data_IF_543273101222
#
_entry.id   IF_543273101222
#
_cell.length_a   1.000
_cell.length_b   1.000
_cell.length_c   1.000
_cell.angle_alpha   90.00
_cell.angle_beta   90.00
_cell.angle_gamma   90.00
#
_symmetry.space_group_name_H-M   'P 1'
#
loop_
_entity.id
_entity.type
_entity.pdbx_description
1 polymer ?
#
# COMPACT_ATOMS: atom_id res chain seq x y z
N UNK A 1 -29.96 20.36 -1.08
CA UNK A 1 -29.32 18.90 -1.97
C UNK A 1 -28.50 19.06 -2.65
N UNK A 2 -28.21 20.79 -3.01
CA UNK A 2 -26.65 21.44 -3.62
C UNK A 2 -25.46 20.76 -2.68
N UNK A 3 -25.67 21.14 -1.05
CA UNK A 3 -24.48 21.08 -0.69
C UNK A 3 -23.78 19.27 -0.36
N UNK A 4 -25.35 18.52 -0.74
CA UNK A 4 -24.94 16.86 -0.61
C UNK A 4 -24.04 16.51 -1.95
N UNK A 5 -24.78 16.92 -2.78
CA UNK A 5 -23.86 16.33 -4.24
C UNK A 5 -22.58 16.63 -4.27
N UNK A 6 -22.40 17.95 -3.57
CA UNK A 6 -20.92 18.70 -3.60
C UNK A 6 -20.29 17.89 -2.64
N UNK A 7 -20.61 17.36 -1.34
CA UNK A 7 -19.96 16.18 -0.53
C UNK A 7 -19.67 15.10 -1.07
N UNK A 8 -20.56 14.25 -1.68
CA UNK A 8 -20.45 13.30 -2.85
C UNK A 8 -19.30 13.17 -3.95
N UNK A 9 -19.60 14.87 -4.39
CA UNK A 9 -18.38 15.14 -5.23
C UNK A 9 -16.85 15.17 -5.39
N UNK A 10 -16.85 15.38 -3.58
CA UNK A 10 -15.58 15.70 -2.94
C UNK A 10 -15.17 14.09 -2.86
N UNK A 11 -16.32 13.25 -2.25
CA UNK A 11 -15.23 11.87 -2.19
C UNK A 11 -14.84 11.45 -3.22
N UNK A 12 -15.72 11.46 -4.68
CA UNK A 12 -15.28 10.60 -5.77
C UNK A 12 -14.00 11.45 -6.29
N UNK A 13 -13.74 12.97 -6.22
CA UNK A 13 -12.60 12.83 -6.56
C UNK A 13 -11.12 12.53 -5.29
N UNK A 14 -11.55 12.08 -4.04
CA UNK A 14 -10.53 11.77 -3.54
C UNK A 14 -10.51 10.29 -3.34
N UNK A 15 -11.25 9.65 -4.06
CA UNK A 15 -11.43 8.07 -4.36
C UNK A 15 -10.65 7.84 -5.79
N UNK A 16 -10.98 8.37 -6.69
CA UNK A 16 -10.14 9.41 -8.05
C UNK A 16 -8.94 9.65 -7.97
N UNK A 17 -8.11 10.07 -6.62
CA UNK A 17 -6.84 10.35 -6.38
C UNK A 17 -6.14 8.86 -5.61
N UNK A 18 -7.01 8.42 -5.19
CA UNK A 18 -6.33 7.22 -4.75
C UNK A 18 -5.93 6.04 -5.66
N UNK A 19 -7.31 5.80 -6.51
CA UNK A 19 -7.00 4.62 -7.56
C UNK A 19 -5.85 5.18 -8.75
N UNK A 20 -5.67 6.86 -9.15
CA UNK A 20 -4.87 7.20 -10.04
C UNK A 20 -3.34 6.63 -9.36
N UNK A 21 -3.12 7.19 -8.10
CA UNK A 21 -2.10 6.41 -7.17
C UNK A 21 -1.76 4.72 -7.68
N UNK A 22 -2.52 4.67 -7.52
CA UNK A 22 -2.33 2.74 -7.57
C UNK A 22 -2.31 2.39 -8.81
N UNK A 23 -2.85 3.02 -10.16
CA UNK A 23 -2.49 2.78 -11.30
C UNK A 23 -0.76 3.44 -11.86
N UNK A 24 -0.40 4.49 -11.55
CA UNK A 24 0.95 4.89 -11.55
C UNK A 24 1.63 4.38 -10.51
N UNK A 25 1.33 4.53 -9.88
CA UNK A 25 2.38 4.03 -8.46
C UNK A 25 2.76 2.60 -8.49
N UNK A 26 4.32 2.02 -8.56
CA UNK A 26 4.09 0.89 -8.46
C UNK A 26 4.85 0.63 -6.67
N UNK A 27 5.26 1.14 -6.32
CA UNK A 27 5.34 1.28 -4.77
C UNK A 27 4.05 1.20 -3.79
N UNK A 28 3.49 2.22 -4.43
CA UNK A 28 1.74 1.80 -3.57
C UNK A 28 1.62 0.40 -3.90
N UNK A 29 1.12 -0.05 -5.05
CA UNK A 29 1.31 -1.48 -5.26
C UNK A 29 1.37 -2.46 -4.28
N UNK A 30 2.42 -2.38 -4.01
CA UNK A 30 3.75 -3.05 -3.14
C UNK A 30 3.04 -2.56 -1.88
N UNK A 31 2.80 -1.81 -1.51
CA UNK A 31 2.40 -1.18 -0.05
C UNK A 31 1.32 -2.19 0.48
N UNK A 32 0.29 -1.90 -0.84
CA UNK A 32 -0.87 -2.35 -0.77
C UNK A 32 -1.00 -3.83 -0.32
N UNK A 33 -0.34 -4.56 -1.37
CA UNK A 33 -0.34 -6.34 -1.64
C UNK A 33 -0.01 -6.47 0.21
N UNK A 34 1.25 -5.99 0.61
CA UNK A 34 1.78 -6.22 1.54
C UNK A 34 0.56 -5.99 3.22
N UNK A 35 -0.10 -4.56 3.07
CA UNK A 35 -1.38 -4.82 3.75
C UNK A 35 -2.41 -5.39 3.68
N UNK A 36 -2.39 -6.16 2.07
CA UNK A 36 -4.03 -6.91 2.37
C UNK A 36 -3.68 -7.74 2.46
N UNK A 37 -2.29 -8.59 2.41
CA UNK A 37 -2.01 -10.40 2.67
C UNK A 37 -1.84 -9.56 4.78
N UNK A 38 -1.53 -8.82 5.13
CA UNK A 38 -1.17 -9.08 6.53
C UNK A 38 -2.48 -9.20 7.84
N UNK A 39 -3.73 -8.00 6.66
CA UNK A 39 -4.74 -8.05 7.47
C UNK A 39 -5.78 -9.29 6.87
N UNK A 40 -5.31 -9.98 5.54
CA UNK A 40 -6.59 -11.03 5.42
C UNK A 40 -5.58 -12.26 6.44
N UNK A 41 -4.17 -12.57 6.55
CA UNK A 41 -3.98 -13.45 7.64
C UNK A 41 -4.51 -13.25 8.81
N UNK A 42 -4.27 -11.77 9.18
CA UNK A 42 -4.72 -11.62 10.66
C UNK A 42 -6.18 -11.43 11.37
N UNK A 43 -7.05 -11.29 9.87
CA UNK A 43 -8.59 -11.07 10.21
C UNK A 43 -9.11 -13.04 10.00
N UNK A 44 -8.64 -13.21 9.04
CA UNK A 44 -8.80 -15.36 9.02
C UNK A 44 -8.37 -16.38 9.53
N UNK A 45 -7.44 -15.66 10.65
CA UNK A 45 -6.76 -17.07 11.34
C UNK A 45 -6.64 -16.35 12.57
N UNK A 46 -6.81 -17.43 13.73
CA UNK A 46 -6.81 -16.95 14.95
C UNK A 46 -5.21 -17.33 15.68
N UNK A 47 -3.94 -16.80 14.80
CA UNK A 47 -2.69 -17.48 14.85
C UNK A 47 -1.59 -16.36 15.76
N UNK A 48 -1.94 -15.22 15.62
CA UNK A 48 -1.69 -14.13 16.17
C UNK A 48 -2.23 -14.06 17.70
N UNK A 49 -2.50 -13.21 18.85
CA UNK A 49 -2.60 -12.65 19.75
C UNK A 49 -2.49 -11.21 19.45
N UNK A 50 -3.45 -10.77 19.54
CA UNK A 50 -3.15 -9.28 19.31
C UNK A 50 -4.31 -8.58 20.03
N UNK A 51 -3.75 -7.57 21.01
CA UNK A 51 -4.51 -6.28 21.70
C UNK A 51 -5.34 -5.16 20.84
N UNK A 52 -5.94 -4.28 21.46
CA UNK A 52 -6.22 -2.97 20.54
C UNK A 52 -5.24 -2.37 20.07
N UNK A 53 -4.08 -1.91 20.92
CA UNK A 53 -3.24 -1.41 20.98
C UNK A 53 -2.01 -1.67 19.71
N UNK A 54 -2.48 -3.09 19.39
CA UNK A 54 -1.43 -3.73 18.26
C UNK A 54 -2.42 -3.38 17.16
N UNK A 55 -3.46 -3.43 17.08
CA UNK A 55 -4.68 -3.50 16.11
C UNK A 55 -4.28 -1.88 15.55
N UNK A 56 -4.69 -0.70 16.82
CA UNK A 56 -4.42 0.72 16.23
C UNK A 56 -3.14 1.11 15.65
N UNK A 57 -2.04 0.50 16.23
CA UNK A 57 -0.53 0.30 15.81
C UNK A 57 -0.18 0.03 13.97
N UNK A 58 -0.81 -1.09 13.66
CA UNK A 58 -0.84 -1.84 12.66
C UNK A 58 -1.49 -1.02 11.10
N UNK A 59 -2.81 -0.39 11.97
CA UNK A 59 -3.51 0.07 11.23
C UNK A 59 -2.88 1.63 10.65
N UNK A 60 -2.59 2.22 11.88
CA UNK A 60 -2.08 3.42 11.55
C UNK A 60 -0.58 3.34 10.71
N UNK A 61 0.29 2.19 10.86
CA UNK A 61 1.41 2.47 10.21
C UNK A 61 1.07 1.68 8.64
N UNK A 62 -0.12 1.42 8.85
CA UNK A 62 -0.45 0.90 7.35
C UNK A 62 -1.04 2.43 6.35
N UNK A 63 -1.72 3.16 7.50
CA UNK A 63 -2.39 4.02 6.72
C UNK A 63 -1.26 5.61 6.60
N UNK A 64 -0.02 5.61 7.33
CA UNK A 64 0.75 6.48 6.92
C UNK A 64 1.67 6.07 5.76
N UNK A 65 1.88 4.75 5.34
CA UNK A 65 2.41 4.33 4.72
C UNK A 65 1.61 4.68 3.02
N UNK A 66 0.11 4.29 3.40
CA UNK A 66 0.01 4.34 2.23
C UNK A 66 -0.11 5.85 1.36
N UNK A 67 -0.88 7.00 2.77
CA UNK A 67 -1.14 8.19 2.68
C UNK A 67 0.33 8.68 2.18
N UNK A 68 1.33 8.59 2.69
CA UNK A 68 2.94 8.73 2.19
C UNK A 68 3.25 8.76 0.68
N UNK A 69 2.74 7.66 0.25
CA UNK A 69 2.47 7.30 -1.53
C UNK A 69 1.61 8.45 -1.98
N UNK A 70 0.75 8.45 -1.63
CA UNK A 70 -0.43 9.40 -2.13
C UNK A 70 0.05 11.04 -2.82
N UNK A 71 0.51 11.40 -1.13
CA UNK A 71 1.09 12.73 -1.50
C UNK A 71 2.46 13.25 -2.13
N UNK A 72 3.36 11.61 -2.00
CA UNK A 72 4.90 11.80 -3.29
C UNK A 72 4.49 11.68 -4.01
N UNK A 73 3.40 11.10 -4.84
CA UNK A 73 2.69 11.22 -6.22
C UNK A 73 2.28 12.67 -6.41
N UNK A 74 1.41 13.58 -5.86
CA UNK A 74 1.41 14.13 -5.63
C UNK A 74 1.74 15.59 -5.53
N UNK A 75 3.03 15.46 -5.09
CA UNK A 75 4.25 16.32 -5.10
C UNK A 75 5.10 16.19 -6.17
N UNK A 76 5.42 15.22 -7.14
CA UNK A 76 5.40 14.73 -8.22
C UNK A 76 5.04 15.29 -9.08
N UNK A 77 3.92 15.03 -9.10
CA UNK A 77 2.98 15.69 -10.20
C UNK A 77 3.20 17.26 -10.07
N UNK A 78 2.57 18.03 -9.02
CA UNK A 78 3.01 19.44 -9.15
C UNK A 78 4.38 19.74 -9.21
N UNK A 79 5.55 19.10 -9.11
CA UNK A 79 6.99 19.38 -9.50
C UNK A 79 6.30 19.42 -11.29
N UNK A 80 6.40 18.19 -12.04
CA UNK A 80 6.25 17.98 -12.71
C UNK A 80 4.99 18.93 -14.00
N UNK A 81 4.26 19.73 -13.59
CA UNK A 81 3.86 21.08 -13.51
C UNK A 81 4.72 21.85 -14.23
N UNK A 82 5.69 22.12 -12.89
CA UNK A 82 6.29 23.35 -13.02
C UNK A 82 7.52 23.56 -13.83
N UNK A 83 8.02 22.16 -14.12
CA UNK A 83 9.21 22.14 -14.66
C UNK A 83 9.28 20.57 -14.77
N UNK A 84 9.80 20.01 -16.70
CA UNK A 84 10.04 19.02 -17.20
C UNK A 84 11.64 18.69 -17.69
N UNK A 85 12.17 20.14 -17.45
CA UNK A 85 13.79 19.91 -17.12
C UNK A 85 14.43 19.60 -16.23
N UNK A 86 15.43 19.42 -15.77
CA UNK A 86 16.62 18.80 -14.38
C UNK A 86 16.70 20.49 -14.09
N UNK A 87 16.36 20.14 -12.98
CA UNK A 87 16.27 21.32 -11.75
C UNK A 87 16.84 20.93 -10.60
N UNK A 88 17.88 21.05 -10.05
CA UNK A 88 17.96 20.59 -8.71
C UNK A 88 17.12 21.11 -7.47
N UNK A 89 16.32 22.11 -7.42
CA UNK A 89 15.26 22.22 -7.06
C UNK A 89 14.29 21.26 -6.59
N UNK A 90 13.72 20.67 -8.22
CA UNK A 90 12.72 20.00 -8.32
C UNK A 90 13.57 18.67 -7.95
N UNK A 91 14.35 18.56 -8.46
CA UNK A 91 15.11 16.94 -7.74
C UNK A 91 15.05 16.39 -6.13
N UNK A 92 15.39 17.69 -5.45
CA UNK A 92 15.18 17.71 -3.95
C UNK A 92 13.98 17.73 -3.32
N UNK A 93 12.79 18.24 -4.09
CA UNK A 93 11.55 18.10 -3.11
C UNK A 93 10.99 16.84 -3.92
N UNK A 94 11.48 15.95 -4.87
CA UNK A 94 10.93 14.83 -5.60
C UNK A 94 11.44 13.76 -4.29
N UNK A 95 12.69 14.16 -4.06
CA UNK A 95 13.41 12.94 -3.15
C UNK A 95 13.30 13.14 -1.28
N UNK A 96 12.60 13.99 -1.11
CA UNK A 96 12.11 15.07 -0.14
C UNK A 96 10.63 13.55 0.09
N UNK A 97 10.02 13.69 -0.82
CA UNK A 97 8.62 13.06 -0.94
C UNK A 97 9.00 11.77 -0.54
N UNK A 98 10.01 11.14 -1.47
CA UNK A 98 10.24 9.77 -1.90
C UNK A 98 10.83 9.63 -0.38
N UNK A 99 11.54 10.51 0.63
CA UNK A 99 12.31 10.13 1.80
C UNK A 99 11.21 10.02 3.13
N UNK A 100 10.20 10.61 2.65
CA UNK A 100 8.89 10.67 3.38
C UNK A 100 8.42 9.18 3.77
N UNK A 101 8.07 8.61 2.31
CA UNK A 101 7.41 7.24 2.27
C UNK A 101 8.63 6.64 2.28
N UNK A 102 10.18 6.43 2.48
CA UNK A 102 10.66 5.68 3.50
C UNK A 102 10.94 5.54 4.09
N UNK A 103 10.77 6.78 5.42
CA UNK A 103 10.47 6.84 6.25
C UNK A 103 9.53 6.13 7.18
N UNK A 104 8.16 6.03 6.75
CA UNK A 104 7.10 5.83 7.03
C UNK A 104 7.26 3.85 6.68
N UNK A 105 7.65 3.72 5.54
CA UNK A 105 7.91 2.32 5.71
C UNK A 105 8.68 1.60 6.25
N UNK A 106 9.91 2.34 6.95
CA UNK A 106 10.83 1.87 8.26
C UNK A 106 10.13 1.59 9.10
N UNK A 107 9.48 2.44 9.59
CA UNK A 107 8.40 2.55 10.96
C UNK A 107 7.45 1.56 10.78
N UNK A 108 6.57 1.45 9.71
CA UNK A 108 5.91 0.17 9.65
C UNK A 108 6.26 -0.87 9.65
N UNK A 109 7.77 -1.08 9.25
CA UNK A 109 8.45 -2.55 9.39
C UNK A 109 8.82 -2.74 10.96
N UNK A 110 9.54 -1.79 11.57
CA UNK A 110 9.39 -1.90 12.99
C UNK A 110 8.39 -2.50 13.69
N UNK A 111 7.19 -1.72 13.36
CA UNK A 111 6.05 -1.90 14.06
C UNK A 111 5.66 -3.34 13.54
N UNK A 112 5.74 -3.53 12.79
CA UNK A 112 5.58 -5.32 11.95
C UNK A 112 6.01 -6.32 12.72
N UNK A 113 7.64 -5.76 13.33
CA UNK A 113 8.21 -6.90 13.73
C UNK A 113 7.48 -6.54 15.11
N UNK A 114 7.58 -5.99 15.85
CA UNK A 114 7.51 -5.59 17.27
C UNK A 114 5.82 -6.28 17.59
N UNK A 115 5.25 -6.05 16.77
CA UNK A 115 3.70 -6.62 17.15
C UNK A 115 3.42 -8.16 16.40
N UNK A 116 4.36 -8.60 15.53
CA UNK A 116 3.75 -9.67 14.57
C UNK A 116 5.10 -11.07 14.61
N UNK A 117 6.11 -10.96 15.26
CA UNK A 117 6.92 -11.22 15.74
C UNK A 117 6.94 -12.60 16.83
N UNK A 118 6.06 -13.21 16.57
CA UNK A 118 5.26 -14.27 17.71
C UNK A 118 5.99 -15.23 17.40
N UNK A 119 6.63 -16.31 17.73
CA UNK A 119 7.21 -17.52 17.67
C UNK A 119 6.25 -18.32 17.81
N UNK A 120 5.06 -18.78 18.66
CA UNK A 120 3.61 -19.47 18.54
C UNK A 120 3.11 -19.17 17.78
N UNK A 121 2.77 -18.21 16.96
CA UNK A 121 1.70 -17.89 15.62
C UNK A 121 2.54 -18.79 14.47
N UNK A 122 3.99 -18.25 14.35
CA UNK A 122 4.49 -18.92 13.26
C UNK A 122 4.58 -20.65 13.09
N UNK A 123 4.88 -21.21 14.46
CA UNK A 123 4.23 -22.66 14.87
C UNK A 123 3.28 -22.87 14.57
N UNK A 124 2.06 -22.13 14.90
CA UNK A 124 0.54 -22.63 14.58
C UNK A 124 0.67 -23.09 12.86
N UNK A 125 1.09 -21.50 12.43
CA UNK A 125 1.12 -21.49 10.79
C UNK A 125 1.50 -23.02 9.80
N UNK A 126 3.22 -23.28 10.51
CA UNK A 126 3.87 -23.90 10.32
C UNK A 126 2.81 -25.49 10.18
N UNK A 127 2.26 -25.75 11.11
CA UNK A 127 1.43 -27.25 11.58
C UNK A 127 0.34 -26.96 10.58
N UNK A 128 -0.60 -25.75 10.75
CA UNK A 128 -1.64 -25.81 9.52
C UNK A 128 -1.33 -26.12 8.36
N UNK A 129 -0.23 -25.68 7.26
CA UNK A 129 0.26 -25.77 6.76
C UNK A 129 0.68 -27.09 5.92
N UNK A 130 1.10 -27.51 7.31
CA UNK A 130 1.74 -28.80 7.26
C UNK A 130 0.64 -30.30 7.13
N UNK A 131 -0.59 -29.64 7.67
CA UNK A 131 -1.92 -30.79 7.79
C UNK A 131 -2.61 -29.97 6.94
N UNK A 132 -2.52 -29.48 5.98
CA UNK A 132 -3.22 -28.70 4.79
C UNK A 132 -2.32 -28.30 3.69
N UNK A 133 -1.77 -29.18 3.19
CA UNK A 133 -0.76 -28.98 1.62
C UNK A 133 -1.75 -28.39 0.56
N UNK A 134 -2.67 -28.64 0.65
CA UNK A 134 -3.83 -27.81 -0.60
C UNK A 134 -3.72 -26.67 -0.63
N UNK A 135 -3.59 -25.62 0.99
CA UNK A 135 -4.28 -24.52 1.62
C UNK A 135 -3.09 -23.75 1.17
N UNK A 136 -1.50 -24.54 1.68
CA UNK A 136 -0.01 -23.95 1.19
C UNK A 136 -0.24 -23.72 -0.44
N UNK A 137 -0.89 -24.78 -1.28
CA UNK A 137 -0.77 -24.45 -2.63
C UNK A 137 -1.76 -23.10 -3.19
N UNK A 138 -2.43 -23.25 -2.65
CA UNK A 138 -3.65 -21.88 -2.57
C UNK A 138 -2.99 -20.60 -2.74
N UNK A 139 -2.30 -20.80 -1.25
CA UNK A 139 -1.58 -19.23 -0.90
C UNK A 139 -0.29 -19.08 -1.58
N UNK A 140 0.51 -20.21 -2.30
CA UNK A 140 1.60 -20.00 -2.97
C UNK A 140 0.75 -19.13 -4.36
N UNK A 141 -0.17 -20.08 -5.02
CA UNK A 141 -0.25 -19.61 -5.95
C UNK A 141 -1.20 -18.30 -5.94
N UNK A 142 -1.61 -17.76 -4.79
CA UNK A 142 -2.35 -16.14 -4.60
C UNK A 142 -1.39 -15.29 -4.35
N UNK A 143 0.45 -15.96 -4.75
CA UNK A 143 1.18 -14.61 -4.60
C UNK A 143 1.76 -14.26 -6.89
N UNK A 144 1.27 -15.03 -7.46
CA UNK A 144 0.94 -14.87 -9.00
C UNK A 144 0.12 -14.05 -8.91
N UNK A 145 -0.55 -13.66 -8.84
CA UNK A 145 -1.75 -12.51 -9.21
C UNK A 145 -1.15 -11.03 -8.42
N UNK A 146 -0.52 -11.53 -7.55
CA UNK A 146 0.06 -10.47 -6.71
C UNK A 146 1.35 -9.84 -7.25
N UNK A 147 2.32 -10.57 -8.19
CA UNK A 147 2.95 -10.01 -8.23
C UNK A 147 3.06 -9.60 -9.66
N UNK A 148 1.94 -10.10 -10.60
CA UNK A 148 1.65 -9.54 -11.68
C UNK A 148 0.50 -8.05 -11.79
N UNK A 149 0.51 -7.74 -10.21
CA UNK A 149 -0.26 -6.97 -9.89
C UNK A 149 0.37 -5.42 -9.60
N UNK A 150 1.25 -6.18 -9.00
CA UNK A 150 2.91 -4.95 -8.84
C UNK A 150 3.71 -4.60 -9.91
N UNK A 151 4.31 -5.76 -10.69
CA UNK A 151 4.46 -5.09 -11.80
C UNK A 151 3.63 -4.79 -13.07
N UNK A 152 2.70 -4.90 -13.42
CA UNK A 152 1.81 -4.71 -14.85
C UNK A 152 0.34 -3.86 -14.40
N UNK A 153 0.34 -3.74 -12.80
CA UNK A 153 -0.60 -2.87 -12.41
C UNK A 153 -2.07 -3.42 -13.23
N UNK A 154 -2.96 -1.79 -13.24
CA UNK A 154 -4.44 -2.30 -13.86
C UNK A 154 -3.98 -1.68 -15.21
N UNK A 155 -4.00 -2.65 -15.63
CA UNK A 155 -3.61 -1.43 -17.30
C UNK A 155 -5.04 -1.03 -17.95
N UNK A 156 -5.01 0.49 -17.53
CA UNK A 156 -6.07 1.19 -18.52
C UNK A 156 -5.49 1.48 -19.29
N UNK A 157 -5.37 1.46 -20.21
CA UNK A 157 -5.48 2.19 -21.86
C UNK A 157 -4.61 3.67 -21.44
N UNK A 158 -3.72 4.07 -21.06
CA UNK A 158 -2.95 4.84 -21.71
C UNK A 158 -3.33 5.53 -23.21
N UNK A 159 -4.31 6.12 -23.59
CA UNK A 159 -4.78 6.12 -24.74
C UNK A 159 -3.04 7.34 -24.99
N UNK A 160 -2.10 6.97 -25.54
CA UNK A 160 -1.22 8.30 -25.81
C UNK A 160 -1.96 9.19 -27.23
N UNK A 161 -2.69 9.86 -27.01
CA UNK A 161 -2.91 11.02 -27.68
C UNK A 161 -3.30 12.32 -26.83
N UNK A 162 -1.94 12.97 -26.96
CA UNK A 162 -1.72 14.30 -27.25
C UNK A 162 -0.26 14.62 -27.46
N UNK A 163 0.51 14.46 -28.35
CA UNK A 163 1.74 15.51 -28.74
C UNK A 163 1.45 16.42 -29.75
#
# INVERSE_FOLDING_TARGET
>A
MEKLKALFKSFYYAASGVVATVKTERNMRIHLVCVTYMFSILLLTDWFSLDKSDWCALILASALVLSGEIVNTAIENAVNLVTTEYSEFAKKAKDAGSGAVLVNAVIAVIIGLVVLLQPEAFRQMHLYFSANPLMLLLFALSIVPATLFIFFGIHGRHNKKNK
#
